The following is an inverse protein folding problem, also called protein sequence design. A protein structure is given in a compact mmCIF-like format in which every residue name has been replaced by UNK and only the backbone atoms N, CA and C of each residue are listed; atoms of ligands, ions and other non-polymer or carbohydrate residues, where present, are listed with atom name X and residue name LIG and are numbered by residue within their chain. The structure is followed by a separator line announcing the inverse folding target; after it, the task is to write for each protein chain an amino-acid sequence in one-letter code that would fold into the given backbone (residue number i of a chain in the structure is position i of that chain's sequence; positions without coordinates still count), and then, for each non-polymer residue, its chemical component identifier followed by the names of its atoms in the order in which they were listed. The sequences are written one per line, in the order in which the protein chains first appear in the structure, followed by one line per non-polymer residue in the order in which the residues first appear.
data_IF_968045858722
#
_entry.id   IF_968045858722
#
_cell.length_a   1.000
_cell.length_b   1.000
_cell.length_c   1.000
_cell.angle_alpha   90.00
_cell.angle_beta   90.00
_cell.angle_gamma   90.00
#
_symmetry.space_group_name_H-M   'P 1'
#
loop_
_entity.id
_entity.type
_entity.pdbx_description
1 polymer ?
#
# COMPACT_ATOMS: atom_id res chain seq x y z
N UNK A 1 -8.61 -44.90 7.41
CA UNK A 1 -7.47 -44.39 6.97
C UNK A 1 -7.18 -44.46 5.50
N UNK A 2 -7.53 -45.53 4.77
CA UNK A 2 -7.15 -45.65 3.19
C UNK A 2 -7.69 -44.64 2.02
N UNK A 3 -8.70 -43.74 2.45
CA UNK A 3 -9.11 -42.77 1.79
C UNK A 3 -8.12 -41.69 2.34
N UNK A 4 -7.45 -41.18 2.77
CA UNK A 4 -6.96 -40.10 3.08
C UNK A 4 -4.97 -40.54 2.31
N UNK A 5 -4.76 -41.48 2.32
CA UNK A 5 -3.25 -41.74 1.41
C UNK A 5 -3.85 -41.85 0.05
N UNK A 6 -5.25 -42.20 -0.30
CA UNK A 6 -5.36 -42.41 -1.90
C UNK A 6 -5.60 -40.79 -2.46
N UNK A 7 -6.14 -39.54 -1.39
CA UNK A 7 -6.05 -38.20 -1.96
C UNK A 7 -4.56 -37.36 -2.03
N UNK A 8 -3.90 -38.01 -0.68
CA UNK A 8 -2.15 -37.59 -1.29
C UNK A 8 -1.47 -37.74 -1.71
N UNK A 9 -1.68 -38.84 -2.47
CA UNK A 9 -1.23 -39.55 -4.21
C UNK A 9 -2.05 -38.83 -5.09
N UNK A 10 -2.89 -39.12 -4.83
CA UNK A 10 -3.59 -37.88 -6.40
C UNK A 10 -2.90 -36.51 -6.28
N UNK A 11 -2.85 -35.44 -5.32
CA UNK A 11 -2.18 -34.46 -4.79
C UNK A 11 -0.72 -34.41 -4.65
N UNK A 12 0.35 -35.91 -4.75
CA UNK A 12 1.47 -35.79 -5.47
C UNK A 12 1.59 -35.93 -6.58
N UNK A 13 0.54 -36.59 -7.63
CA UNK A 13 0.67 -37.10 -9.09
C UNK A 13 0.51 -35.77 -9.81
N UNK A 14 -1.02 -35.11 -9.36
CA UNK A 14 -0.69 -33.25 -9.47
C UNK A 14 0.29 -32.58 -9.65
N UNK A 15 1.11 -32.75 -8.51
CA UNK A 15 2.37 -31.56 -8.31
C UNK A 15 3.53 -32.11 -8.68
N UNK A 16 3.61 -33.27 -9.01
CA UNK A 16 4.79 -34.24 -9.80
C UNK A 16 4.53 -33.41 -11.53
N UNK A 17 3.16 -33.62 -11.76
CA UNK A 17 2.79 -33.15 -13.47
C UNK A 17 2.95 -31.57 -13.44
N UNK A 18 2.61 -31.09 -12.44
CA UNK A 18 2.99 -29.86 -12.46
C UNK A 18 4.46 -28.95 -12.69
N UNK A 19 5.28 -30.00 -11.72
CA UNK A 19 6.61 -29.81 -11.84
C UNK A 19 7.08 -30.30 -13.04
N UNK A 20 6.95 -31.40 -13.59
CA UNK A 20 7.34 -31.84 -15.28
C UNK A 20 6.72 -30.93 -16.27
N UNK A 21 5.30 -30.52 -16.03
CA UNK A 21 4.91 -29.55 -17.00
C UNK A 21 5.83 -27.82 -16.89
N UNK A 22 6.17 -27.47 -15.83
CA UNK A 22 7.14 -26.02 -15.61
C UNK A 22 8.41 -26.52 -16.26
N UNK A 23 8.91 -27.70 -16.21
CA UNK A 23 10.20 -27.86 -16.96
C UNK A 23 10.00 -27.75 -18.40
N UNK A 24 8.87 -27.96 -18.90
CA UNK A 24 9.01 -27.64 -20.51
C UNK A 24 8.49 -26.45 -21.16
N UNK A 25 7.50 -25.97 -20.08
CA UNK A 25 7.71 -24.84 -20.62
C UNK A 25 8.83 -23.53 -20.28
N UNK A 26 9.50 -23.66 -19.55
CA UNK A 26 10.81 -22.92 -19.40
C UNK A 26 11.55 -22.97 -20.66
N UNK A 27 11.87 -24.35 -21.30
CA UNK A 27 12.72 -24.40 -22.80
C UNK A 27 11.87 -24.12 -24.10
N UNK A 28 10.69 -23.93 -24.15
CA UNK A 28 9.89 -23.23 -25.31
C UNK A 28 10.26 -21.96 -25.14
N UNK A 29 9.60 -21.59 -24.03
CA UNK A 29 9.97 -19.54 -23.12
C UNK A 29 11.49 -18.90 -23.79
N UNK A 30 12.37 -19.48 -24.10
CA UNK A 30 14.12 -19.10 -24.17
C UNK A 30 14.01 -19.49 -25.65
N UNK A 31 13.03 -20.01 -26.82
CA UNK A 31 12.68 -20.03 -28.07
C UNK A 31 12.27 -19.13 -28.56
N UNK A 32 10.97 -19.11 -27.64
CA UNK A 32 9.51 -17.95 -28.25
C UNK A 32 10.25 -16.15 -27.90
N UNK A 33 11.09 -16.08 -26.88
CA UNK A 33 11.66 -15.06 -26.66
C UNK A 33 12.87 -14.13 -28.07
N UNK A 34 13.50 -15.15 -28.31
CA UNK A 34 14.03 -15.45 -29.63
C UNK A 34 13.05 -14.47 -31.00
N UNK A 35 12.09 -14.89 -31.08
CA UNK A 35 11.27 -14.60 -32.55
C UNK A 35 10.39 -13.62 -32.51
N UNK A 36 9.86 -12.38 -31.65
CA UNK A 36 9.44 -11.96 -31.31
C UNK A 36 9.29 -10.42 -31.14
N UNK A 37 10.64 -10.06 -31.86
CA UNK A 37 11.13 -8.73 -31.64
C UNK A 37 10.10 -8.54 -33.14
N UNK A 38 9.37 -7.10 -33.59
CA UNK A 38 8.91 -6.74 -34.99
C UNK A 38 6.81 -7.50 -35.07
N UNK A 39 6.07 -6.60 -33.98
CA UNK A 39 5.29 -6.33 -34.27
C UNK A 39 4.50 -5.24 -33.35
N UNK A 40 4.34 -3.93 -33.87
CA UNK A 40 3.33 -3.07 -33.19
C UNK A 40 2.10 -2.65 -33.47
N UNK A 41 0.70 -2.48 -32.82
CA UNK A 41 -0.18 -1.92 -33.18
C UNK A 41 -1.30 -2.55 -34.21
N UNK A 42 -2.50 -2.46 -32.52
CA UNK A 42 -3.36 -2.06 -32.95
C UNK A 42 -4.70 -2.60 -32.08
N UNK A 43 -5.81 -2.28 -31.61
CA UNK A 43 -6.84 -2.40 -30.63
C UNK A 43 -7.21 -2.42 -29.45
N UNK A 44 -7.70 -0.92 -29.40
CA UNK A 44 -8.73 -0.79 -27.98
C UNK A 44 -9.52 -1.92 -28.39
N UNK A 45 -9.29 -3.01 -27.37
CA UNK A 45 -10.43 -3.59 -26.25
C UNK A 45 -10.48 -4.28 -25.20
N UNK A 46 -9.24 -3.26 -24.00
CA UNK A 46 -8.65 -4.19 -23.01
C UNK A 46 -9.98 -3.69 -21.91
N UNK A 47 -11.03 -3.37 -21.93
CA UNK A 47 -11.83 -3.01 -21.00
C UNK A 47 -12.60 -4.39 -20.97
N UNK A 48 -13.51 -5.05 -21.75
CA UNK A 48 -14.14 -6.59 -21.37
C UNK A 48 -13.44 -7.80 -20.80
N UNK A 49 -12.19 -7.81 -20.60
CA UNK A 49 -11.32 -8.73 -20.10
C UNK A 49 -11.07 -8.84 -18.43
N UNK A 50 -11.77 -7.74 -18.07
CA UNK A 50 -11.80 -7.46 -16.36
C UNK A 50 -12.64 -8.23 -16.23
N UNK A 51 -13.74 -8.69 -16.52
CA UNK A 51 -15.54 -9.41 -16.00
C UNK A 51 -15.13 -10.64 -15.81
N UNK A 52 -14.61 -11.45 -16.87
CA UNK A 52 -14.11 -12.58 -16.90
C UNK A 52 -13.22 -13.48 -15.68
N UNK A 53 -12.09 -12.83 -15.83
CA UNK A 53 -11.14 -12.48 -14.59
C UNK A 53 -11.74 -12.50 -13.32
N UNK A 54 -12.57 -11.56 -12.85
CA UNK A 54 -13.40 -11.61 -11.41
C UNK A 54 -14.05 -12.78 -11.29
N UNK A 55 -14.76 -13.22 -12.24
CA UNK A 55 -16.04 -14.70 -11.96
C UNK A 55 -14.77 -15.61 -11.64
N UNK A 56 -13.43 -15.52 -12.72
CA UNK A 56 -12.96 -17.45 -12.78
C UNK A 56 -12.08 -17.01 -11.38
N UNK A 57 -11.45 -15.60 -10.67
CA UNK A 57 -11.03 -15.40 -9.32
C UNK A 57 -11.92 -16.21 -7.95
N UNK A 58 -13.17 -15.55 -8.29
CA UNK A 58 -13.82 -16.25 -7.03
C UNK A 58 -14.08 -18.00 -7.39
N UNK A 59 -13.98 -18.83 -8.64
CA UNK A 59 -14.40 -20.05 -8.48
C UNK A 59 -12.87 -20.58 -8.06
N UNK A 60 -11.97 -20.17 -8.77
CA UNK A 60 -10.15 -20.43 -8.42
C UNK A 60 -10.42 -20.79 -6.75
N UNK A 61 -10.74 -19.94 -6.07
CA UNK A 61 -10.44 -19.66 -4.49
C UNK A 61 -11.33 -20.11 -3.62
N UNK A 62 -12.45 -20.49 -4.29
CA UNK A 62 -13.53 -21.54 -3.48
C UNK A 62 -12.86 -22.72 -3.72
N UNK A 63 -12.35 -23.43 -5.05
CA UNK A 63 -12.08 -24.87 -4.94
C UNK A 63 -10.82 -24.88 -4.01
N UNK A 64 -10.22 -23.77 -4.19
CA UNK A 64 -8.58 -24.00 -3.15
C UNK A 64 -9.33 -24.06 -1.95
N UNK A 65 -10.45 -23.07 -1.34
CA UNK A 65 -10.93 -23.09 0.01
C UNK A 65 -11.62 -24.35 0.44
N UNK A 66 -12.52 -24.83 -0.41
CA UNK A 66 -13.07 -26.53 -0.24
C UNK A 66 -11.83 -27.76 0.44
N UNK A 67 -10.93 -27.47 -0.76
CA UNK A 67 -9.98 -28.61 -0.62
C UNK A 67 -9.32 -28.54 0.56
N UNK A 68 -8.80 -27.15 1.41
CA UNK A 68 -8.42 -26.56 2.39
C UNK A 68 -8.69 -26.89 3.87
N UNK A 69 -10.63 -26.13 3.41
CA UNK A 69 -11.66 -26.71 4.92
C UNK A 69 -11.97 -28.32 5.03
N UNK A 70 -12.01 -28.87 4.05
CA UNK A 70 -11.86 -30.32 4.77
C UNK A 70 -10.59 -31.11 5.28
N UNK A 71 -9.53 -30.29 5.52
CA UNK A 71 -8.17 -30.84 5.73
C UNK A 71 -8.10 -30.42 7.06
N UNK A 72 -8.97 -29.67 8.53
CA UNK A 72 -8.61 -28.98 9.14
C UNK A 72 -7.85 -29.90 10.33
N UNK A 73 -6.78 -30.24 10.87
CA UNK A 73 -6.17 -30.95 11.69
C UNK A 73 -5.53 -30.10 12.29
N UNK A 74 -5.63 -29.53 13.54
CA UNK A 74 -4.89 -28.34 14.78
C UNK A 74 -3.46 -28.12 14.21
N UNK A 75 -2.86 -29.32 13.44
CA UNK A 75 -1.24 -28.40 12.73
C UNK A 75 -0.99 -28.50 11.41
N UNK A 76 -0.78 -27.31 10.84
CA UNK A 76 -0.66 -27.08 9.50
C UNK A 76 0.61 -27.55 8.99
N UNK A 77 0.26 -28.69 8.62
CA UNK A 77 1.71 -29.90 8.20
C UNK A 77 3.23 -29.08 6.99
N UNK A 78 3.99 -29.22 6.89
CA UNK A 78 5.06 -28.59 6.26
C UNK A 78 4.82 -28.92 4.89
N UNK A 79 4.18 -29.76 3.92
CA UNK A 79 3.58 -29.58 2.83
C UNK A 79 2.52 -28.44 2.80
N UNK A 80 1.74 -28.13 3.64
CA UNK A 80 0.61 -27.47 3.80
C UNK A 80 1.14 -25.41 3.23
N UNK A 81 2.30 -25.36 4.17
CA UNK A 81 3.04 -24.21 4.51
C UNK A 81 4.35 -24.24 3.19
N UNK A 82 4.60 -25.28 2.49
CA UNK A 82 5.21 -24.87 1.74
C UNK A 82 4.08 -25.44 -0.06
N UNK A 83 3.19 -25.25 0.10
CA UNK A 83 2.25 -25.36 -0.91
C UNK A 83 1.38 -23.81 -1.36
N UNK A 84 1.38 -23.45 -0.23
CA UNK A 84 0.86 -22.11 0.20
C UNK A 84 2.21 -21.45 -0.13
N UNK A 85 3.13 -21.25 -0.26
CA UNK A 85 4.10 -20.54 -0.83
C UNK A 85 4.46 -20.74 -1.77
N UNK A 86 4.67 -21.99 -2.57
CA UNK A 86 4.52 -22.00 -4.49
C UNK A 86 3.61 -21.12 -4.88
N UNK A 87 1.86 -21.89 -4.46
CA UNK A 87 0.85 -20.86 -4.96
C UNK A 87 0.89 -19.81 -4.78
N UNK A 88 1.34 -18.90 -3.78
CA UNK A 88 1.71 -17.87 -3.81
C UNK A 88 2.95 -16.85 -4.23
N UNK A 89 3.62 -17.93 -4.83
CA UNK A 89 4.54 -17.23 -5.64
C UNK A 89 4.71 -16.71 -6.91
N UNK A 90 3.71 -17.96 -7.47
CA UNK A 90 3.38 -18.52 -9.40
C UNK A 90 2.60 -16.98 -9.65
N UNK A 91 2.96 -16.21 -10.77
CA UNK A 91 2.49 -15.18 -11.24
C UNK A 91 1.05 -15.22 -11.33
N UNK A 92 0.25 -14.70 -11.43
CA UNK A 92 -1.34 -14.32 -10.96
C UNK A 92 -2.35 -15.28 -13.03
N UNK A 93 -1.13 -14.79 -14.04
CA UNK A 93 -1.37 -15.63 -15.72
C UNK A 93 -1.55 -17.53 -15.34
N UNK A 94 -0.15 -17.73 -14.80
CA UNK A 94 0.11 -18.99 -14.73
C UNK A 94 -0.78 -19.51 -13.53
N UNK A 95 -1.01 -19.41 -12.45
CA UNK A 95 -2.48 -20.13 -11.57
C UNK A 95 -3.82 -19.66 -12.37
N UNK A 96 -4.04 -18.62 -13.50
CA UNK A 96 -5.30 -18.90 -14.45
C UNK A 96 -5.05 -20.22 -15.09
N UNK A 97 -4.11 -20.46 -15.95
CA UNK A 97 -3.71 -21.02 -16.49
C UNK A 97 -4.15 -22.91 -15.87
N UNK A 98 -3.17 -22.70 -14.93
CA UNK A 98 -3.18 -23.93 -14.13
C UNK A 98 -4.46 -24.27 -13.23
N UNK A 99 -5.50 -23.77 -13.05
CA UNK A 99 -7.10 -23.56 -12.60
C UNK A 99 -7.93 -24.54 -14.02
N UNK A 100 -7.46 -23.70 -14.85
CA UNK A 100 -8.49 -23.98 -16.60
C UNK A 100 -7.98 -25.57 -16.45
N UNK A 101 -6.92 -25.86 -16.63
CA UNK A 101 -6.50 -27.38 -16.82
C UNK A 101 -6.85 -28.19 -15.74
N UNK A 102 -7.17 -27.85 -14.46
CA UNK A 102 -7.81 -28.96 -13.71
C UNK A 102 -9.12 -28.33 -13.58
N UNK A 103 -9.86 -27.94 -14.10
CA UNK A 103 -11.11 -27.48 -14.37
C UNK A 103 -11.53 -28.50 -15.17
N UNK A 104 -10.71 -28.61 -16.51
CA UNK A 104 -10.79 -29.80 -17.73
C UNK A 104 -10.97 -30.81 -17.17
N UNK A 105 -9.77 -31.13 -16.66
CA UNK A 105 -9.87 -32.42 -16.07
C UNK A 105 -10.63 -32.87 -15.13
N UNK A 106 -11.33 -32.02 -14.26
CA UNK A 106 -12.23 -32.70 -13.01
C UNK A 106 -13.71 -32.74 -13.59
N UNK A 107 -14.00 -32.52 -15.15
CA UNK A 107 -15.28 -32.29 -15.19
C UNK A 107 -15.36 -33.63 -15.57
N UNK A 108 -16.64 -34.02 -14.77
CA UNK A 108 -17.59 -35.41 -14.88
C UNK A 108 -17.57 -36.02 -16.20
N UNK A 109 -17.30 -36.48 -17.06
CA UNK A 109 -16.83 -37.72 -18.35
C UNK A 109 -18.59 -38.50 -17.74
N UNK A 110 -19.74 -38.44 -17.86
CA UNK A 110 -20.71 -39.07 -18.19
C UNK A 110 -20.89 -40.30 -17.13
N UNK A 111 -21.26 -39.99 -15.89
CA UNK A 111 -21.66 -41.07 -14.67
C UNK A 111 -23.11 -40.81 -14.84
N UNK A 112 -23.95 -42.01 -14.74
CA UNK A 112 -25.36 -42.71 -15.06
C UNK A 112 -25.67 -41.79 -13.94
N UNK A 113 -27.55 -41.45 -14.27
CA UNK A 113 -28.37 -41.36 -13.11
C UNK A 113 -28.33 -41.97 -11.63
N UNK A 114 -27.62 -42.83 -11.45
CA UNK A 114 -28.00 -43.98 -10.83
C UNK A 114 -27.40 -43.86 -8.99
N UNK A 115 -26.39 -42.87 -8.94
CA UNK A 115 -25.98 -42.50 -7.40
C UNK A 115 -25.62 -41.13 -6.58
N UNK A 116 -26.95 -40.28 -7.15
CA UNK A 116 -27.26 -39.12 -6.78
C UNK A 116 -28.59 -39.50 -5.30
N UNK A 117 -29.11 -40.46 -4.79
CA UNK A 117 -30.08 -41.02 -3.66
C UNK A 117 -29.33 -41.24 -2.59
N UNK A 118 -28.05 -41.11 -2.15
CA UNK A 118 -27.36 -41.70 -1.04
C UNK A 118 -26.97 -40.50 -0.08
N UNK A 119 -27.09 -39.99 0.13
CA UNK A 119 -25.96 -38.32 0.77
C UNK A 119 -26.62 -37.42 0.84
N UNK A 120 -27.95 -37.79 1.85
CA UNK A 120 -28.85 -36.75 2.22
C UNK A 120 -29.46 -37.25 3.55
N UNK A 121 -28.87 -37.55 4.43
CA UNK A 121 -29.39 -37.62 5.73
C UNK A 121 -27.92 -36.95 7.06
N UNK A 122 -28.24 -36.64 7.60
CA UNK A 122 -27.28 -36.25 9.21
C UNK A 122 -26.60 -34.45 9.46
N UNK A 123 -27.94 -34.26 9.28
CA UNK A 123 -27.52 -32.59 10.28
C UNK A 123 -28.35 -32.90 11.52
N UNK A 124 -28.23 -31.74 12.39
CA UNK A 124 -28.51 -31.92 13.79
C UNK A 124 -28.29 -33.09 14.74
N UNK A 125 -27.71 -32.83 16.19
CA UNK A 125 -27.85 -31.31 17.21
C UNK A 125 -26.43 -31.59 17.40
N UNK A 126 -26.22 -30.74 18.72
CA UNK A 126 -27.15 -29.70 19.65
C UNK A 126 -25.38 -29.02 20.85
N UNK A 127 -25.75 -27.59 20.72
CA UNK A 127 -25.39 -27.33 21.71
C UNK A 127 -25.18 -27.88 23.00
N UNK A 128 -24.35 -26.72 24.03
CA UNK A 128 -24.59 -26.08 25.48
C UNK A 128 -23.22 -25.67 25.73
N UNK A 129 -23.56 -24.47 26.94
CA UNK A 129 -22.89 -23.49 27.50
C UNK A 129 -21.71 -23.60 28.60
N UNK A 130 -20.85 -22.14 28.12
CA UNK A 130 -20.15 -21.51 29.36
C UNK A 130 -20.59 -22.15 30.50
N UNK A 131 -18.97 -21.51 31.28
CA UNK A 131 -19.04 -20.67 32.53
C UNK A 131 -17.28 -20.65 32.79
N UNK A 132 -17.12 -19.81 33.28
CA UNK A 132 -15.61 -18.66 33.97
C UNK A 132 -15.26 -18.93 35.66
N UNK A 133 -14.24 -18.38 35.58
CA UNK A 133 -13.55 -18.21 36.22
C UNK A 133 -11.74 -18.24 36.15
N UNK A 134 -11.36 -16.87 36.19
CA UNK A 134 -10.39 -16.06 37.28
C UNK A 134 -9.60 -16.71 37.90
N UNK A 135 -8.07 -16.54 37.59
CA UNK A 135 -7.25 -16.35 38.82
C UNK A 135 -6.05 -15.03 38.29
N UNK A 136 -5.58 -14.75 39.44
CA UNK A 136 -4.58 -13.14 39.32
C UNK A 136 -3.31 -13.49 39.91
N UNK A 137 -2.48 -12.44 39.66
CA UNK A 137 -1.04 -12.33 39.91
C UNK A 137 -0.17 -12.66 39.27
N UNK A 138 1.05 -11.96 38.71
CA UNK A 138 1.29 -10.96 39.29
C UNK A 138 3.23 -10.65 38.87
N UNK A 139 4.19 -9.26 39.31
CA UNK A 139 5.22 -9.11 39.35
C UNK A 139 6.00 -8.41 38.09
N UNK A 140 5.85 -7.30 38.88
CA UNK A 140 7.13 -6.40 38.42
C UNK A 140 7.91 -5.40 37.14
N UNK A 141 7.86 -4.35 37.06
CA UNK A 141 8.61 -3.33 37.04
C UNK A 141 9.83 -2.86 37.62
N UNK A 142 10.73 -2.75 36.67
CA UNK A 142 12.07 -2.05 37.35
C UNK A 142 12.31 -0.99 36.29
N UNK A 143 12.32 0.28 37.31
CA UNK A 143 13.33 1.66 36.66
C UNK A 143 14.43 1.53 36.87
N UNK A 144 15.21 1.77 35.58
CA UNK A 144 16.64 2.41 36.09
C UNK A 144 17.09 3.83 34.93
N UNK A 145 16.81 4.78 35.73
CA UNK A 145 17.16 6.08 35.43
C UNK A 145 18.91 5.89 35.84
N UNK A 146 19.60 6.73 34.74
CA UNK A 146 21.28 6.80 34.78
C UNK A 146 21.17 7.59 34.42
N UNK A 147 21.42 8.93 34.92
CA UNK A 147 21.99 9.99 34.35
C UNK A 147 23.37 10.24 34.02
N UNK A 148 23.78 11.01 33.03
CA UNK A 148 25.45 11.80 32.89
C UNK A 148 25.25 13.19 32.80
N UNK A 149 25.83 13.86 33.18
CA UNK A 149 26.07 15.44 33.43
C UNK A 149 27.36 15.95 32.16
N UNK A 150 27.09 16.85 31.67
CA UNK A 150 28.36 17.86 31.26
C UNK A 150 29.90 17.04 30.37
N UNK A 151 30.26 18.23 29.87
CA UNK A 151 30.26 19.73 29.18
C UNK A 151 31.56 19.81 28.22
N UNK A 152 31.34 19.78 26.64
CA UNK A 152 32.34 20.43 26.54
C UNK A 152 31.80 21.43 25.20
N UNK A 153 32.28 23.07 25.53
CA UNK A 153 31.77 23.92 24.36
C UNK A 153 32.57 23.67 23.17
N UNK A 154 31.66 23.97 21.70
CA UNK A 154 32.60 25.04 20.87
C UNK A 154 31.27 25.45 19.96
N UNK A 155 31.63 26.83 19.73
CA UNK A 155 30.68 27.46 18.54
C UNK A 155 30.13 26.92 17.28
N UNK A 156 29.15 26.82 16.97
CA UNK A 156 28.68 26.47 15.92
C UNK A 156 27.40 27.49 15.53
N UNK A 157 27.56 28.26 15.13
CA UNK A 157 26.12 29.15 14.85
C UNK A 157 24.72 28.51 14.04
N UNK A 158 23.79 28.71 14.69
CA UNK A 158 22.35 28.63 14.69
C UNK A 158 21.56 28.06 13.39
N UNK A 159 21.74 26.79 13.18
CA UNK A 159 21.36 26.02 12.09
C UNK A 159 19.94 25.27 12.91
N UNK A 160 20.79 24.85 13.69
CA UNK A 160 20.20 23.88 15.04
C UNK A 160 18.66 23.92 15.19
N UNK A 161 17.87 25.43 15.01
CA UNK A 161 17.22 26.03 16.02
C UNK A 161 16.03 26.14 14.79
N UNK A 162 16.49 25.88 13.65
CA UNK A 162 15.37 25.86 12.32
C UNK A 162 15.22 24.28 12.38
N UNK A 163 15.97 23.21 12.80
CA UNK A 163 15.86 21.98 12.64
C UNK A 163 15.11 21.55 13.94
N UNK A 164 14.81 21.98 14.98
CA UNK A 164 14.20 22.03 15.91
C UNK A 164 12.45 22.87 15.73
N UNK A 165 12.89 24.05 15.59
CA UNK A 165 11.14 24.47 14.68
C UNK A 165 10.56 23.93 13.99
N UNK A 166 10.59 23.31 12.82
CA UNK A 166 10.21 22.82 12.11
C UNK A 166 9.83 20.89 12.01
N UNK A 167 10.45 20.86 13.56
CA UNK A 167 9.48 19.71 14.06
C UNK A 167 9.09 19.66 14.88
N UNK A 168 8.82 20.46 15.79
CA UNK A 168 8.53 21.05 17.14
C UNK A 168 7.16 22.28 16.70
N UNK A 169 7.15 23.20 15.74
CA UNK A 169 6.00 23.79 15.24
C UNK A 169 4.65 22.54 15.14
N UNK A 170 4.63 21.63 16.15
CA UNK A 170 3.33 20.88 16.34
C UNK A 170 2.40 21.75 16.52
N UNK A 171 1.43 21.86 15.43
CA UNK A 171 0.17 21.97 14.76
C UNK A 171 -0.92 21.70 15.78
N UNK A 172 -0.17 22.54 16.79
CA UNK A 172 -1.43 21.92 18.06
C UNK A 172 -2.69 23.23 17.25
N UNK A 173 -3.66 23.14 16.27
CA UNK A 173 -4.54 23.87 15.91
C UNK A 173 -5.61 22.85 15.16
N UNK A 174 -6.45 22.04 15.49
CA UNK A 174 -7.65 21.42 14.57
C UNK A 174 -7.23 20.84 14.01
N UNK A 175 -7.91 19.07 13.91
CA UNK A 175 -7.87 18.12 13.07
C UNK A 175 -8.15 17.83 11.54
N UNK A 176 -8.60 19.76 11.46
CA UNK A 176 -9.17 19.71 9.91
C UNK A 176 -8.43 20.29 9.24
N UNK A 177 -7.40 19.94 8.25
CA UNK A 177 -7.09 20.55 6.98
C UNK A 177 -7.82 21.03 6.14
N UNK A 178 -8.21 22.13 6.17
CA UNK A 178 -9.05 23.17 4.78
C UNK A 178 -8.32 23.08 3.85
N UNK A 179 -8.24 22.41 2.61
CA UNK A 179 -7.49 22.54 1.56
C UNK A 179 -8.04 24.04 1.16
N UNK A 180 -6.66 24.72 0.79
CA UNK A 180 -6.90 26.15 0.29
C UNK A 180 -6.66 26.06 -1.31
N UNK A 181 -7.50 26.53 -2.15
CA UNK A 181 -7.40 26.10 -3.64
C UNK A 181 -6.55 27.23 -4.32
N UNK A 182 -5.60 28.74 -3.90
CA UNK A 182 -5.86 30.01 -3.92
C UNK A 182 -4.20 29.81 -4.90
N UNK A 183 -4.71 30.70 -5.78
CA UNK A 183 -3.13 30.80 -6.57
C UNK A 183 -2.34 31.88 -6.14
N UNK A 184 -1.85 31.57 -4.93
CA UNK A 184 -0.76 32.12 -4.36
C UNK A 184 0.24 32.42 -5.40
N UNK A 185 0.95 33.60 -5.32
CA UNK A 185 1.95 34.23 -6.43
C UNK A 185 3.29 33.13 -5.56
N UNK A 186 4.01 32.64 -6.45
CA UNK A 186 5.62 32.05 -5.99
C UNK A 186 6.30 32.93 -5.32
N UNK A 187 6.68 32.36 -4.11
CA UNK A 187 7.56 33.10 -3.69
C UNK A 187 8.82 33.38 -4.31
N UNK A 188 9.81 34.80 -4.36
CA UNK A 188 10.49 35.21 -5.03
C UNK A 188 11.76 35.10 -4.08
N UNK A 189 13.26 33.91 -4.97
CA UNK A 189 14.42 33.77 -4.45
C UNK A 189 15.51 34.57 -5.52
N UNK A 190 16.71 34.30 -5.22
CA UNK A 190 17.68 34.39 -6.50
C UNK A 190 18.26 33.99 -6.80
N UNK A 191 17.99 32.14 -6.56
CA UNK A 191 17.58 31.36 -7.73
C UNK A 191 16.31 31.40 -9.34
N UNK A 192 16.86 32.69 -9.75
CA UNK A 192 15.61 33.25 -11.10
C UNK A 192 15.39 31.87 -11.80
N UNK A 193 16.24 31.10 -12.00
CA UNK A 193 15.79 29.34 -13.19
C UNK A 193 14.65 28.96 -13.01
N UNK A 194 14.41 28.99 -11.99
CA UNK A 194 12.87 27.93 -11.61
C UNK A 194 11.73 28.94 -11.10
N UNK A 195 10.67 28.51 -11.72
CA UNK A 195 9.04 28.90 -10.59
C UNK A 195 8.95 27.93 -10.27
N UNK A 196 7.91 28.16 -9.16
CA UNK A 196 7.09 27.04 -8.68
C UNK A 196 5.81 26.00 -9.51
N UNK A 197 6.07 24.94 -9.31
CA UNK A 197 4.89 24.11 -10.10
C UNK A 197 3.61 24.70 -9.34
N UNK A 198 3.06 25.30 -10.41
CA UNK A 198 1.50 25.38 -10.42
C UNK A 198 0.71 24.05 -10.52
N UNK A 199 -0.56 24.11 -9.51
CA UNK A 199 -1.54 23.08 -9.02
C UNK A 199 -1.13 22.43 -10.49
N UNK A 200 -1.81 21.07 -10.54
CA UNK A 200 -2.30 20.38 -11.21
C UNK A 200 -2.37 18.67 -11.18
N UNK A 201 -3.47 18.23 -11.40
CA UNK A 201 -3.75 17.00 -11.53
C UNK A 201 -3.11 15.56 -12.33
N UNK A 202 -2.79 14.56 -11.93
CA UNK A 202 -2.69 13.17 -12.65
C UNK A 202 -3.80 12.36 -12.33
N UNK A 203 -3.94 11.28 -13.36
CA UNK A 203 -4.74 10.12 -13.28
C UNK A 203 -4.61 9.49 -11.77
N UNK A 204 -5.20 9.65 -10.84
CA UNK A 204 -5.28 8.45 -9.64
C UNK A 204 -5.58 7.36 -10.08
N UNK A 205 -4.77 6.42 -9.85
CA UNK A 205 -4.88 4.70 -9.79
C UNK A 205 -4.11 3.94 -8.65
N UNK A 206 -4.19 4.98 -6.96
CA UNK A 206 -3.79 4.67 -5.99
C UNK A 206 -5.56 4.54 -5.16
N UNK A 207 -6.38 4.32 -5.67
CA UNK A 207 -7.61 4.83 -4.44
C UNK A 207 -7.71 3.12 -4.44
N UNK A 208 -8.21 2.58 -3.06
CA UNK A 208 -8.50 1.40 -2.09
C UNK A 208 -9.49 1.57 -1.51
N UNK A 209 -10.45 0.46 -1.56
CA UNK A 209 -12.05 0.64 -0.82
C UNK A 209 -12.07 -0.63 -0.01
N UNK A 210 -13.26 -0.50 0.90
CA UNK A 210 -13.72 -1.09 1.62
C UNK A 210 -15.43 -0.68 1.30
N UNK A 211 -15.84 -1.23 0.66
CA UNK A 211 -17.57 -1.10 0.25
C UNK A 211 -17.74 -1.23 1.29
N UNK A 212 -18.26 -2.58 1.72
CA UNK A 212 -19.11 -2.78 2.88
C UNK A 212 -18.77 -1.75 4.32
N UNK A 213 -18.34 -0.99 4.15
CA UNK A 213 -18.18 -0.01 5.15
C UNK A 213 -18.22 1.72 4.65
N UNK A 214 -18.54 1.37 3.27
CA UNK A 214 -18.51 2.35 2.50
C UNK A 214 -16.99 3.72 2.92
N UNK A 215 -15.88 3.20 2.87
CA UNK A 215 -14.80 3.80 3.00
C UNK A 215 -13.38 3.31 2.20
N UNK A 216 -13.09 4.47 1.53
CA UNK A 216 -12.10 5.00 0.65
C UNK A 216 -11.09 5.64 0.92
N UNK A 217 -10.14 5.20 0.41
CA UNK A 217 -8.53 6.11 0.42
C UNK A 217 -7.68 6.28 -0.58
N UNK A 218 -7.12 7.26 -0.64
CA UNK A 218 -6.30 7.49 -2.06
C UNK A 218 -5.15 7.14 -1.32
N UNK A 219 -3.77 6.22 -1.78
CA UNK A 219 -2.97 5.71 -0.81
C UNK A 219 -1.40 6.52 -1.59
N UNK A 220 -0.69 7.20 -1.15
CA UNK A 220 0.48 7.85 -1.52
C UNK A 220 1.59 7.76 -0.91
N UNK A 221 2.23 7.19 -1.70
CA UNK A 221 3.66 6.99 -0.95
C UNK A 221 4.43 7.73 -0.63
N UNK A 222 4.92 7.06 0.59
CA UNK A 222 5.53 7.63 1.87
C UNK A 222 4.92 8.13 2.65
N UNK A 223 3.90 8.47 2.74
CA UNK A 223 2.13 8.55 3.78
C UNK A 223 1.63 7.43 4.45
N UNK A 224 2.29 6.34 4.88
CA UNK A 224 1.58 5.61 5.63
C UNK A 224 1.36 4.65 4.93
N UNK A 225 1.50 4.60 3.67
CA UNK A 225 0.57 3.97 1.98
C UNK A 225 1.15 2.38 2.62
N UNK A 226 2.01 2.27 3.07
CA UNK A 226 2.57 0.45 3.30
C UNK A 226 1.19 -0.42 3.97
N UNK A 227 1.14 0.52 5.05
CA UNK A 227 -0.12 0.26 6.39
C UNK A 227 -1.78 0.43 5.81
N UNK A 228 -1.96 1.60 5.32
CA UNK A 228 -3.01 1.69 4.72
C UNK A 228 -3.70 0.97 3.84
N UNK A 229 -2.67 0.18 2.96
CA UNK A 229 -3.30 -0.97 2.28
C UNK A 229 -3.38 -1.88 2.76
N UNK A 230 -2.77 -2.45 3.51
CA UNK A 230 -2.89 -3.22 4.68
C UNK A 230 -3.88 -3.39 5.79
N UNK A 231 -4.20 -2.07 6.31
CA UNK A 231 -5.42 -1.95 6.82
C UNK A 231 -6.73 -2.35 6.01
N UNK A 232 -6.79 -1.62 4.84
CA UNK A 232 -7.74 -2.02 4.03
C UNK A 232 -7.80 -3.38 3.47
N UNK A 233 -6.68 -3.85 2.76
CA UNK A 233 -7.05 -5.71 3.18
C UNK A 233 -7.11 -6.29 4.04
N UNK A 234 -6.30 -5.62 5.23
CA UNK A 234 -7.29 -6.59 6.61
C UNK A 234 -8.51 -6.29 6.82
N UNK A 235 -9.41 -4.92 6.50
CA UNK A 235 -10.82 -4.54 6.54
C UNK A 235 -11.55 -5.36 5.61
N UNK A 236 -11.20 -5.62 4.33
CA UNK A 236 -11.92 -6.23 3.35
C UNK A 236 -12.27 -7.73 4.09
N UNK A 237 -11.15 -8.83 4.40
CA UNK A 237 -11.34 -9.76 4.26
C UNK A 237 -10.73 -10.18 6.15
N UNK A 238 -11.38 -9.91 7.28
CA UNK A 238 -10.12 -10.00 8.73
C UNK A 238 -10.12 -11.27 8.42
N UNK A 239 -10.54 -12.32 8.67
CA UNK A 239 -10.90 -13.86 8.83
C UNK A 239 -9.31 -14.57 8.10
N UNK A 240 -9.79 -14.22 6.96
CA UNK A 240 -8.71 -14.35 5.68
C UNK A 240 -7.30 -14.01 5.94
N UNK A 241 -7.46 -12.63 6.30
CA UNK A 241 -6.11 -11.69 6.40
C UNK A 241 -5.22 -12.50 7.77
N UNK A 242 -5.93 -12.23 8.56
CA UNK A 242 -5.66 -13.17 9.87
C UNK A 242 -4.80 -14.51 9.76
N UNK A 243 -5.88 -15.56 9.59
CA UNK A 243 -5.56 -16.77 8.98
C UNK A 243 -4.03 -16.93 8.18
N UNK A 244 -3.46 -16.39 6.97
CA UNK A 244 -2.34 -15.84 5.99
C UNK A 244 -1.48 -15.39 6.94
N UNK A 245 -1.56 -14.14 7.75
CA UNK A 245 -0.50 -12.97 8.21
C UNK A 245 -0.63 -12.85 9.27
N UNK A 246 -1.33 -13.21 10.29
CA UNK A 246 -1.82 -13.13 11.26
C UNK A 246 -1.76 -11.77 12.36
N UNK A 247 -0.78 -11.01 11.58
CA UNK A 247 -0.21 -9.47 12.47
C UNK A 247 -0.37 -8.58 10.74
N UNK A 248 -0.72 -7.23 11.25
CA UNK A 248 -0.37 -6.57 10.16
C UNK A 248 1.00 -6.14 9.55
N UNK A 249 1.94 -5.91 10.37
CA UNK A 249 3.07 -5.65 9.72
C UNK A 249 3.66 -7.16 8.66
N UNK A 250 3.11 -8.61 8.92
CA UNK A 250 3.37 -9.20 7.73
C UNK A 250 2.73 -9.38 6.73
N UNK A 251 1.55 -8.76 6.49
CA UNK A 251 0.65 -8.03 5.21
C UNK A 251 1.40 -7.25 4.45
N UNK A 252 2.61 -6.69 5.07
CA UNK A 252 2.66 -5.47 4.14
C UNK A 252 3.91 -5.90 3.58
N UNK A 253 3.58 -5.15 1.92
CA UNK A 253 4.45 -5.73 0.77
C UNK A 253 3.26 -7.04 -0.01
N UNK A 254 2.41 -7.16 0.55
CA UNK A 254 1.81 -8.48 0.23
C UNK A 254 0.89 -7.71 -0.48
N UNK A 255 0.86 -8.52 -2.11
CA UNK A 255 -0.27 -8.37 -2.65
C UNK A 255 -1.64 -8.94 -2.19
N UNK A 256 -1.09 -10.21 -2.21
CA UNK A 256 -2.37 -11.28 -1.62
C UNK A 256 -2.95 -10.97 -0.27
N UNK A 257 -3.92 -11.30 0.17
CA UNK A 257 -4.72 -11.78 -0.75
C UNK A 257 -5.84 -10.12 -1.63
N UNK A 258 -5.40 -9.29 -1.21
CA UNK A 258 -6.72 -8.27 -1.41
C UNK A 258 -6.27 -7.55 -3.18
N UNK A 259 -4.96 -7.91 -3.59
CA UNK A 259 -4.65 -6.78 -4.54
C UNK A 259 -5.71 -7.67 -5.85
N UNK A 260 -6.25 -6.33 -7.02
CA UNK A 260 -7.24 -6.32 -7.81
C UNK A 260 -8.34 -6.80 -6.89
N UNK A 261 -8.73 -6.78 -6.25
CA UNK A 261 -9.60 -7.03 -5.25
C UNK A 261 -10.66 -5.68 -4.33
N UNK A 262 -9.57 -5.12 -4.29
CA UNK A 262 -9.85 -3.62 -3.27
C UNK A 262 -9.15 -2.67 -3.50
N UNK A 263 -8.57 -3.03 -4.49
CA UNK A 263 -7.07 -1.46 -5.50
C UNK A 263 -6.06 -2.29 -5.77
N UNK A 264 -5.45 -1.60 -6.39
CA UNK A 264 -5.38 -0.15 -6.60
C UNK A 264 -6.16 0.26 -7.86
N UNK A 265 -6.95 1.47 -7.98
CA UNK A 265 -8.15 1.53 -8.96
C UNK A 265 -8.39 3.06 -9.53
N UNK A 266 -8.43 3.35 -10.81
CA UNK A 266 -8.61 4.58 -10.83
C UNK A 266 -10.05 5.06 -10.25
N UNK A 267 -10.13 6.30 -10.07
CA UNK A 267 -11.03 6.94 -9.59
C UNK A 267 -12.83 6.64 -10.15
N UNK A 268 -12.67 6.78 -11.31
CA UNK A 268 -13.98 6.47 -12.48
C UNK A 268 -14.50 4.91 -12.17
N UNK A 269 -13.51 4.23 -11.79
CA UNK A 269 -13.20 2.75 -11.75
C UNK A 269 -14.16 2.05 -10.00
N UNK A 270 -13.76 3.04 -9.50
CA UNK A 270 -14.01 2.65 -8.50
C UNK A 270 -15.52 2.88 -7.99
N UNK A 271 -15.90 4.24 -8.19
CA UNK A 271 -17.35 5.14 -8.74
C UNK A 271 -18.20 3.37 -9.48
N UNK A 272 -17.54 3.48 -10.33
CA UNK A 272 -18.51 2.49 -11.71
C UNK A 272 -18.66 1.08 -10.82
N UNK A 273 -17.71 0.26 -10.32
CA UNK A 273 -17.53 -0.77 -10.07
C UNK A 273 -17.80 -1.27 -8.14
N UNK A 274 -18.03 -0.32 -7.72
CA UNK A 274 -18.40 -0.29 -6.23
C UNK A 274 -19.59 0.07 -6.06
N UNK A 275 -19.98 2.13 -6.46
CA UNK A 275 -20.77 2.52 -6.26
C UNK A 275 -21.77 2.20 -7.18
N UNK A 276 -22.12 1.82 -8.32
CA UNK A 276 -23.49 1.52 -9.32
C UNK A 276 -23.16 2.79 -10.33
N UNK A 277 -22.33 3.48 -10.23
CA UNK A 277 -21.77 4.68 -11.38
C UNK A 277 -22.75 6.25 -10.41
N UNK A 278 -23.13 5.61 -9.29
CA UNK A 278 -23.15 6.88 -8.59
C UNK A 278 -22.23 7.29 -8.13
N UNK A 279 -21.95 8.88 -8.64
CA UNK A 279 -20.86 9.97 -8.22
C UNK A 279 -21.11 10.78 -7.41
N UNK A 280 -22.34 10.99 -7.43
CA UNK A 280 -22.94 11.63 -5.70
C UNK A 280 -23.05 11.09 -4.85
N UNK A 281 -23.42 10.23 -4.51
CA UNK A 281 -23.62 8.86 -3.12
C UNK A 281 -21.67 8.86 -3.17
N UNK A 282 -20.89 8.56 -4.01
CA UNK A 282 -19.66 8.05 -3.59
C UNK A 282 -19.22 9.11 -2.69
N UNK A 283 -19.33 10.65 -3.66
CA UNK A 283 -18.77 11.47 -2.69
C UNK A 283 -19.59 11.87 -1.02
N UNK A 284 -20.78 11.85 -1.33
CA UNK A 284 -21.73 12.18 -0.34
C UNK A 284 -21.58 11.63 1.01
N UNK A 285 -21.67 9.90 0.60
CA UNK A 285 -22.05 9.11 1.37
C UNK A 285 -20.82 8.09 1.91
N UNK A 286 -19.63 7.93 1.34
CA UNK A 286 -18.85 7.32 1.55
C UNK A 286 -17.92 8.17 2.40
N UNK A 287 -16.97 7.66 3.71
CA UNK A 287 -15.60 8.08 4.09
C UNK A 287 -14.69 8.16 3.50
N UNK A 288 -13.92 9.39 2.79
CA UNK A 288 -12.57 9.52 2.21
C UNK A 288 -11.82 10.27 2.68
N UNK A 289 -10.40 9.33 2.78
CA UNK A 289 -9.50 9.89 3.84
C UNK A 289 -8.27 9.73 2.93
N UNK A 290 -7.27 10.65 3.37
CA UNK A 290 -6.34 10.97 2.53
C UNK A 290 -4.97 11.25 3.75
N UNK A 291 -4.25 10.63 3.92
CA UNK A 291 -2.94 10.22 4.37
C UNK A 291 -2.35 11.45 3.76
N UNK A 292 -1.39 12.44 4.55
CA UNK A 292 -0.64 13.30 4.19
C UNK A 292 0.66 13.89 4.79
N UNK A 293 1.95 14.18 3.87
CA UNK A 293 3.17 14.12 5.40
C UNK A 293 3.62 15.64 4.60
N UNK A 294 3.99 16.50 5.75
CA UNK A 294 4.82 17.39 5.21
C UNK A 294 6.19 16.73 3.87
N UNK A 295 6.08 17.97 2.63
CA UNK A 295 6.56 17.60 1.42
C UNK A 295 8.20 17.26 2.05
N UNK A 296 8.81 18.07 2.29
CA UNK A 296 10.23 17.70 2.31
C UNK A 296 10.64 16.59 3.37
N UNK A 297 9.77 16.21 4.36
CA UNK A 297 10.23 15.01 5.13
C UNK A 297 9.75 13.92 3.68
N UNK A 298 8.81 13.70 3.56
CA UNK A 298 8.22 12.48 2.53
C UNK A 298 9.40 12.96 1.55
N UNK A 299 9.74 13.96 1.14
CA UNK A 299 10.85 14.00 -0.22
C UNK A 299 12.28 13.28 0.50
N UNK A 300 12.10 13.43 1.14
CA UNK A 300 13.72 12.98 2.02
C UNK A 300 13.38 11.02 2.45
N UNK A 301 12.22 10.71 3.02
CA UNK A 301 11.90 9.57 3.31
C UNK A 301 11.98 9.06 1.89
N UNK A 302 11.17 8.99 0.87
CA UNK A 302 11.57 8.38 -0.27
C UNK A 302 12.97 8.03 -1.00
N UNK A 303 13.68 9.81 -1.18
CA UNK A 303 14.95 9.77 -1.54
C UNK A 303 16.32 8.73 -0.59
N UNK A 304 15.71 8.96 0.72
CA UNK A 304 16.83 7.97 1.25
C UNK A 304 16.40 6.74 1.21
N UNK A 305 15.38 6.30 0.64
CA UNK A 305 14.60 5.01 0.49
C UNK A 305 15.31 4.40 -0.72
N UNK A 306 14.96 5.20 -1.50
CA UNK A 306 15.43 4.54 -3.29
C UNK A 306 16.53 5.09 -3.94
N UNK A 307 16.96 6.25 -3.40
CA UNK A 307 18.33 6.58 -4.22
C UNK A 307 19.31 6.62 -3.59
N UNK A 308 19.58 6.41 -2.08
CA UNK A 308 20.80 6.42 -1.31
C UNK A 308 20.52 4.64 -0.76
N UNK A 309 20.15 4.00 0.11
CA UNK A 309 19.83 2.43 0.13
C UNK A 309 20.32 2.07 -1.12
N UNK A 310 21.29 1.30 -1.00
CA UNK A 310 21.99 0.56 -2.47
C UNK A 310 20.83 -0.85 -2.95
N UNK A 311 20.17 -1.00 -1.61
CA UNK A 311 19.25 -2.35 -2.18
C UNK A 311 18.16 -2.22 -3.19
N UNK A 312 17.67 -0.91 -3.92
CA UNK A 312 16.98 -0.74 -4.97
C UNK A 312 17.15 -1.03 -5.50
N UNK A 313 16.57 -2.55 -6.85
CA UNK A 313 16.89 -3.28 -7.98
C UNK A 313 16.47 -2.17 -9.35
N UNK A 314 15.37 -1.14 -8.94
CA UNK A 314 15.24 0.08 -9.98
C UNK A 314 15.58 1.38 -9.82
N UNK A 315 17.10 1.23 -8.71
CA UNK A 315 17.43 2.86 -8.58
C UNK A 315 17.71 3.67 -9.89
N UNK A 316 18.66 3.29 -10.65
CA UNK A 316 19.03 3.66 -12.03
C UNK A 316 17.39 4.97 -12.62
N UNK A 317 16.74 3.86 -12.64
CA UNK A 317 15.37 4.21 -13.16
C UNK A 317 14.83 5.15 -12.44
N UNK A 318 14.43 4.77 -11.23
CA UNK A 318 13.88 5.86 -9.93
C UNK A 318 14.51 6.93 -9.78
N UNK A 319 15.76 7.03 -9.73
CA UNK A 319 16.46 7.68 -9.24
C UNK A 319 17.14 9.03 -10.77
N UNK A 320 16.63 8.65 -11.53
CA UNK A 320 17.04 9.73 -12.71
C UNK A 320 18.36 9.41 -13.21
N UNK A 321 19.02 8.50 -13.05
CA UNK A 321 20.72 8.04 -13.17
C UNK A 321 21.12 8.94 -12.61
N UNK A 322 20.71 9.73 -11.26
CA UNK A 322 21.79 10.78 -10.33
C UNK A 322 21.77 9.77 -9.32
N UNK A 323 21.72 8.49 -8.73
CA UNK A 323 21.94 7.59 -7.82
C UNK A 323 22.13 8.22 -6.38
N UNK A 324 22.72 8.89 -5.42
CA UNK A 324 22.74 9.37 -4.46
C UNK A 324 23.17 10.72 -4.48
N UNK A 325 23.00 11.85 -5.74
CA UNK A 325 23.08 13.05 -5.77
C UNK A 325 21.74 13.96 -5.92
N UNK A 326 21.68 14.56 -4.49
CA UNK A 326 20.69 15.30 -4.67
C UNK A 326 20.07 16.27 -5.63
N UNK A 327 21.09 17.18 -5.89
CA UNK A 327 21.27 18.08 -6.86
C UNK A 327 20.54 17.68 -8.18
N UNK A 328 21.03 17.01 -8.73
CA UNK A 328 21.12 16.02 -9.96
C UNK A 328 19.54 15.40 -9.77
N UNK A 329 19.23 14.70 -8.20
CA UNK A 329 17.86 14.33 -8.87
C UNK A 329 16.64 15.59 -8.66
N UNK A 330 16.88 16.29 -7.68
CA UNK A 330 15.54 17.39 -7.84
C UNK A 330 15.99 18.03 -9.11
N UNK A 331 16.44 18.25 -9.83
CA UNK A 331 16.93 19.34 -10.90
C UNK A 331 16.10 18.44 -12.65
N UNK A 332 16.45 16.76 -12.41
CA UNK A 332 15.49 16.00 -13.18
C UNK A 332 14.31 15.80 -12.62
N UNK A 333 13.97 15.71 -11.76
CA UNK A 333 12.28 15.80 -10.93
C UNK A 333 11.75 17.21 -11.20
N UNK A 334 12.28 18.11 -11.22
CA UNK A 334 11.11 19.54 -11.87
C UNK A 334 11.21 19.48 -13.26
N UNK A 335 12.64 19.15 -14.27
CA UNK A 335 12.32 19.07 -15.62
C UNK A 335 11.00 18.17 -16.25
N UNK A 336 11.46 16.89 -14.79
CA UNK A 336 10.27 15.62 -15.25
C UNK A 336 8.65 16.12 -15.06
N UNK A 337 8.85 16.49 -14.24
CA UNK A 337 7.52 16.97 -14.00
C UNK A 337 6.46 18.04 -14.59
N UNK A 338 7.54 19.00 -15.21
CA UNK A 338 6.95 20.06 -15.95
C UNK A 338 6.85 19.36 -17.32
N UNK A 339 7.09 18.45 -17.91
CA UNK A 339 7.23 17.59 -19.23
C UNK A 339 6.24 16.85 -19.36
N UNK A 340 5.78 16.02 -17.95
CA UNK A 340 4.47 15.17 -17.55
C UNK A 340 3.39 16.42 -17.92
N UNK A 341 3.33 17.15 -16.79
CA UNK A 341 2.11 18.50 -16.66
C UNK A 341 2.07 19.38 -18.46
N UNK A 342 3.13 19.17 -19.18
CA UNK A 342 2.93 19.63 -20.54
C UNK A 342 2.29 18.25 -21.53
N UNK A 343 2.23 16.96 -20.96
CA UNK A 343 1.57 15.92 -22.13
C UNK A 343 3.18 15.62 -23.12
N UNK A 344 4.23 16.29 -22.64
CA UNK A 344 5.58 15.99 -23.53
C UNK A 344 5.91 14.87 -23.36
N UNK A 345 5.52 14.17 -21.98
CA UNK A 345 6.40 12.68 -21.71
C UNK A 345 5.39 12.19 -20.87
N UNK A 346 5.36 10.47 -20.85
CA UNK A 346 4.55 9.76 -20.28
C UNK A 346 4.94 9.62 -19.09
N UNK A 347 4.16 9.39 -17.77
CA UNK A 347 4.60 9.44 -16.06
C UNK A 347 5.30 7.98 -16.21
N UNK A 348 6.06 7.82 -15.10
CA UNK A 348 6.55 7.22 -14.35
C UNK A 348 5.72 6.83 -13.25
N UNK A 349 4.93 6.18 -13.07
CA UNK A 349 4.20 5.58 -11.82
C UNK A 349 5.20 5.56 -10.76
N UNK A 350 6.02 4.54 -11.05
CA UNK A 350 6.58 4.89 -9.19
C UNK A 350 7.40 5.68 -8.61
N UNK A 351 7.85 6.40 -9.98
CA UNK A 351 8.37 8.56 -9.69
C UNK A 351 7.44 9.13 -8.82
N UNK A 352 6.33 8.57 -9.62
CA UNK A 352 4.55 9.89 -9.80
C UNK A 352 4.24 9.78 -8.09
N UNK A 353 4.27 8.03 -7.56
CA UNK A 353 3.65 8.26 -6.44
C UNK A 353 4.57 8.07 -5.62
N UNK A 354 5.87 8.22 -5.71
CA UNK A 354 7.39 8.49 -4.52
C UNK A 354 7.80 9.74 -4.14
N UNK A 355 7.82 11.11 -5.56
CA UNK A 355 8.16 12.07 -5.51
C UNK A 355 7.37 13.43 -6.43
N UNK A 356 6.47 13.33 -6.79
CA UNK A 356 5.54 14.24 -7.51
C UNK A 356 5.09 14.89 -6.16
N UNK A 357 4.05 15.88 -6.45
CA UNK A 357 3.35 16.76 -5.02
C UNK A 357 2.58 15.85 -4.90
N UNK A 358 1.31 16.03 -3.84
CA UNK A 358 0.97 15.00 -3.31
C UNK A 358 -0.28 15.67 -3.56
N UNK A 359 -0.63 16.76 -3.73
CA UNK A 359 -1.91 17.72 -4.62
C UNK A 359 -1.79 17.48 -6.43
N UNK A 360 -0.79 16.14 -6.50
CA UNK A 360 -1.28 15.85 -7.80
C UNK A 360 -1.30 14.54 -8.27
N UNK A 361 -1.29 13.44 -6.91
CA UNK A 361 -1.72 12.15 -6.84
C UNK A 361 -3.75 12.09 -6.83
N UNK A 362 -4.35 12.83 -6.08
CA UNK A 362 -5.56 11.95 -5.77
C UNK A 362 -6.20 13.21 -6.57
N UNK A 363 -7.20 12.88 -6.93
CA UNK A 363 -8.66 13.35 -8.27
C UNK A 363 -9.61 14.44 -7.52
N UNK A 364 -8.67 14.89 -6.53
CA UNK A 364 -9.48 15.62 -5.54
C UNK A 364 -9.32 16.86 -5.33
N UNK A 365 -8.70 18.21 -5.80
CA UNK A 365 -8.44 19.09 -6.08
C UNK A 365 -9.74 20.27 -5.90
N UNK A 366 -10.53 19.20 -7.06
CA UNK A 366 -12.15 19.94 -6.91
C UNK A 366 -13.57 19.08 -5.84
N UNK A 367 -12.94 18.41 -5.42
CA UNK A 367 -13.62 17.40 -4.31
C UNK A 367 -13.04 17.25 -2.86
N UNK A 368 -12.06 18.15 -2.88
CA UNK A 368 -11.76 18.52 -1.27
C UNK A 368 -12.36 18.76 0.06
N UNK A 369 -13.54 19.42 0.08
CA UNK A 369 -14.25 19.40 0.63
C UNK A 369 -15.07 17.90 1.32
N UNK A 370 -15.40 16.84 0.60
CA UNK A 370 -15.36 15.42 0.62
C UNK A 370 -14.25 14.53 1.52
N UNK A 371 -13.36 15.31 1.71
CA UNK A 371 -12.04 14.61 2.11
C UNK A 371 -11.08 15.09 3.53
N UNK A 372 -11.35 13.76 4.03
CA UNK A 372 -10.69 13.86 5.46
C UNK A 372 -9.32 13.73 5.25
N UNK A 373 -8.63 15.09 5.94
CA UNK A 373 -6.78 14.87 5.64
C UNK A 373 -6.53 14.53 7.02
N UNK A 374 -5.52 13.04 6.69
CA UNK A 374 -4.70 13.06 8.27
C UNK A 374 -3.35 13.36 8.19
N UNK A 375 -3.06 14.03 8.94
CA UNK A 375 -1.53 14.20 8.73
C UNK A 375 -0.58 13.28 9.63
N UNK A 376 0.25 12.38 8.61
CA UNK A 376 1.67 12.40 9.06
C UNK A 376 2.50 12.79 9.87
N UNK A 377 2.43 13.84 9.49
CA UNK A 377 3.75 14.72 10.37
C UNK A 377 3.25 15.17 11.99
N UNK A 378 2.30 14.88 11.98
CA UNK A 378 1.98 15.67 13.82
C UNK A 378 3.01 13.82 14.96
N UNK A 379 2.48 14.41 15.64
CA UNK A 379 2.84 13.36 16.84
C UNK A 379 2.30 11.95 16.61
N UNK A 380 2.95 10.69 16.86
CA UNK A 380 3.03 9.57 16.89
C UNK A 380 0.90 9.41 17.33
N UNK A 381 1.14 9.97 18.49
CA UNK A 381 0.12 9.60 19.47
C UNK A 381 -1.14 10.40 18.41
N UNK A 382 -0.89 11.77 18.22
CA UNK A 382 -2.17 12.82 17.49
C UNK A 382 -2.38 11.83 15.86
N UNK A 383 -1.11 11.43 15.55
CA UNK A 383 -1.39 11.23 13.85
C UNK A 383 -1.83 9.41 14.47
N UNK A 384 -2.48 8.34 15.18
CA UNK A 384 -2.92 7.64 15.42
C UNK A 384 -4.35 7.91 16.03
N UNK A 385 -4.40 8.98 16.85
CA UNK A 385 -5.90 9.01 17.69
C UNK A 385 -6.60 10.10 16.24
N UNK A 386 -6.20 10.15 15.62
CA UNK A 386 -6.82 11.08 14.27
C UNK A 386 -7.49 9.74 13.34
N UNK A 387 -6.43 9.06 12.93
CA UNK A 387 -6.77 7.72 12.67
C UNK A 387 -7.55 7.07 12.51
N UNK A 388 -7.78 6.32 13.95
CA UNK A 388 -8.72 5.47 14.60
C UNK A 388 -10.09 6.31 14.86
N UNK A 389 -10.07 7.60 14.99
CA UNK A 389 -11.17 8.87 15.10
C UNK A 389 -12.22 8.43 14.00
N UNK A 390 -11.55 8.29 13.15
CA UNK A 390 -12.08 8.24 11.59
C UNK A 390 -12.61 6.89 11.26
N UNK A 391 -11.96 5.88 11.28
CA UNK A 391 -12.50 4.75 11.24
C UNK A 391 -13.70 4.72 12.78
N UNK A 392 -14.04 4.99 13.53
CA UNK A 392 -15.22 5.08 14.48
C UNK A 392 -16.04 5.56 14.14
N UNK A 393 -15.67 7.14 13.49
CA UNK A 393 -16.91 7.34 12.83
C UNK A 393 -17.63 6.97 11.56
N UNK A 394 -16.49 5.57 11.08
CA UNK A 394 -17.36 4.82 10.22
C UNK A 394 -17.73 3.73 11.11
N UNK A 395 -18.30 3.27 9.93
CA UNK A 395 -19.48 2.00 10.44
C UNK A 395 -18.35 -0.03 10.47
N UNK A 396 -17.31 0.60 10.91
CA UNK A 396 -16.43 -0.49 11.01
C UNK A 396 -16.27 -0.97 12.36
N UNK A 397 -16.53 -2.45 12.95
CA UNK A 397 -16.95 -2.63 13.91
C UNK A 397 -15.73 -2.86 14.80
N UNK A 398 -15.65 -2.18 16.57
CA UNK A 398 -14.71 -1.77 17.49
C UNK A 398 -13.78 -2.96 17.37
N UNK A 399 -13.60 -4.37 17.53
CA UNK A 399 -13.41 -5.62 17.65
C UNK A 399 -12.08 -5.34 16.11
N UNK A 400 -11.97 -4.69 15.35
CA UNK A 400 -11.31 -4.38 14.11
C UNK A 400 -10.48 -2.98 14.56
N UNK A 401 -11.15 -2.23 14.73
CA UNK A 401 -10.46 -1.09 15.17
C UNK A 401 -9.52 -1.33 16.17
N UNK A 402 -9.74 -2.16 17.41
CA UNK A 402 -8.96 -1.85 18.52
C UNK A 402 -8.04 -3.15 17.79
N UNK A 403 -8.41 -4.21 17.32
CA UNK A 403 -7.02 -4.69 16.61
C UNK A 403 -5.98 -3.75 15.78
N UNK A 404 -6.80 -3.31 14.61
CA UNK A 404 -5.84 -2.32 14.35
C UNK A 404 -4.78 -1.28 15.28
N UNK A 405 -5.63 -0.76 15.82
CA UNK A 405 -4.88 0.13 16.79
C UNK A 405 -3.78 -0.75 17.47
N UNK A 406 -4.02 -1.31 18.08
CA UNK A 406 -3.07 -2.03 18.70
C UNK A 406 -1.92 -2.52 17.90
N UNK A 407 -2.15 -3.43 16.64
CA UNK A 407 -0.88 -3.42 16.05
C UNK A 407 -0.36 -2.38 15.16
N UNK A 408 -0.93 -1.08 15.24
CA UNK A 408 -0.31 0.62 14.58
C UNK A 408 0.83 1.32 15.71
N UNK A 409 0.17 0.83 16.81
CA UNK A 409 0.84 1.37 17.81
C UNK A 409 1.91 0.94 18.57
N UNK A 410 2.08 -0.65 18.67
CA UNK A 410 3.20 -1.33 19.26
C UNK A 410 4.10 -1.73 18.36
N UNK A 411 3.89 -1.91 17.09
CA UNK A 411 4.88 -2.13 15.67
C UNK A 411 5.71 -0.71 15.33
N UNK A 412 6.52 -0.62 15.75
CA UNK A 412 7.88 -0.12 14.56
C UNK A 412 7.83 -0.29 13.34
N UNK A 413 7.89 1.36 13.17
CA UNK A 413 7.35 0.60 11.26
C UNK A 413 9.13 0.63 10.81
N UNK A 414 9.16 -0.40 11.13
CA UNK A 414 10.36 -1.53 10.47
C UNK A 414 11.15 -0.65 9.15
N UNK A 415 10.30 -0.07 8.48
CA UNK A 415 10.64 0.28 7.02
C UNK A 415 10.94 1.83 6.97
N UNK A 416 10.90 2.39 8.66
CA UNK A 416 11.08 3.92 8.71
C UNK A 416 12.51 4.27 7.84
N UNK A 417 12.38 5.43 7.46
CA UNK A 417 13.93 6.16 7.35
C UNK A 417 13.80 7.11 8.17
N UNK A 418 12.98 7.96 9.44
CA UNK A 418 13.18 8.64 10.13
C UNK A 418 13.92 7.95 11.49
N UNK A 419 14.87 9.05 11.93
CA UNK A 419 15.77 8.46 12.74
C UNK A 419 17.40 7.87 12.63
N UNK A 420 16.88 6.95 11.01
CA UNK A 420 18.51 6.71 10.67
C UNK A 420 19.37 7.60 10.14
N UNK A 421 20.77 7.29 10.66
CA UNK A 421 22.00 7.91 10.32
C UNK A 421 21.93 8.62 9.01
N UNK A 422 21.72 7.71 7.79
CA UNK A 422 21.18 7.86 6.18
C UNK A 422 20.29 9.28 6.05
N UNK A 423 19.30 9.28 6.90
CA UNK A 423 18.21 10.27 6.72
C UNK A 423 18.60 11.37 7.46
N UNK A 424 19.13 11.46 8.35
CA UNK A 424 19.78 12.53 8.73
C UNK A 424 21.28 13.29 7.88
N UNK A 425 21.97 12.73 7.29
CA UNK A 425 22.59 12.86 6.26
C UNK A 425 22.51 13.83 5.06
N UNK A 426 21.09 12.93 4.63
CA UNK A 426 20.60 13.64 3.61
C UNK A 426 19.61 15.16 3.89
N UNK A 427 18.78 15.25 5.05
CA UNK A 427 18.57 16.16 5.38
C UNK A 427 19.76 17.33 6.00
N UNK A 428 20.99 17.20 6.52
CA UNK A 428 21.98 17.67 6.66
C UNK A 428 22.05 18.86 5.68
N UNK A 429 22.40 17.84 4.46
CA UNK A 429 22.48 17.85 2.59
C UNK A 429 21.44 18.70 2.23
N UNK A 430 20.53 19.42 2.31
CA UNK A 430 19.48 19.15 2.03
C UNK A 430 19.21 20.72 2.37
N UNK A 431 19.01 20.86 3.69
CA UNK A 431 19.25 22.52 4.80
C UNK A 431 20.54 23.15 4.56
N UNK A 432 21.46 22.40 4.54
CA UNK A 432 22.81 23.31 4.16
C UNK A 432 22.64 23.57 3.19
N UNK A 433 21.71 23.81 1.78
CA UNK A 433 22.10 24.11 0.29
C UNK A 433 21.05 24.92 0.03
N UNK A 434 21.40 26.40 0.13
CA UNK A 434 20.17 27.09 -0.29
C UNK A 434 19.28 27.00 -1.65
N UNK A 435 19.94 26.71 -2.28
CA UNK A 435 19.57 25.96 -4.10
C UNK A 435 18.73 25.08 -3.97
N UNK A 436 19.46 24.05 -3.25
CA UNK A 436 18.67 22.36 -2.91
C UNK A 436 17.46 22.40 -2.05
N UNK A 437 17.43 23.72 -1.40
CA UNK A 437 15.96 23.45 -0.34
C UNK A 437 15.15 24.57 -1.37
N UNK A 438 15.27 25.58 -1.91
CA UNK A 438 14.94 26.46 -2.84
C UNK A 438 13.74 25.59 -3.93
N UNK A 439 14.65 24.64 -4.65
CA UNK A 439 14.05 23.71 -5.42
C UNK A 439 13.32 23.47 -5.24
N UNK A 440 13.60 22.13 -3.96
CA UNK A 440 12.56 21.20 -3.43
C UNK A 440 11.34 22.41 -2.93
N UNK A 441 11.74 22.82 -2.38
CA UNK A 441 10.36 23.87 -1.99
C UNK A 441 9.19 24.40 -3.19
N UNK A 442 9.98 24.76 -4.51
CA UNK A 442 9.18 25.11 -5.50
C UNK A 442 8.46 24.01 -6.29
N UNK A 443 9.22 22.89 -6.13
CA UNK A 443 8.53 21.38 -6.41
C UNK A 443 6.90 21.66 -5.51
N UNK A 444 7.41 21.47 -4.61
CA UNK A 444 6.04 20.92 -3.57
C UNK A 444 5.24 21.98 -3.07
N UNK A 445 5.54 23.25 -3.53
CA UNK A 445 5.03 24.62 -3.34
C UNK A 445 3.54 24.76 -2.80
N UNK A 446 2.87 23.98 -3.83
CA UNK A 446 1.42 23.64 -3.80
C UNK A 446 0.30 22.53 -2.78
N UNK A 447 1.60 21.45 -2.21
CA UNK A 447 1.64 20.88 -0.76
C UNK A 447 1.56 21.45 0.04
N UNK A 448 2.15 22.66 0.64
CA UNK A 448 2.64 23.66 1.35
C UNK A 448 1.43 24.30 1.72
N UNK A 449 0.88 24.72 0.54
CA UNK A 449 -0.17 25.89 0.59
C UNK A 449 -1.24 25.11 0.83
N UNK A 450 -1.75 23.94 -0.26
CA UNK A 450 -3.04 23.32 -0.11
C UNK A 450 -2.68 22.42 1.05
N UNK A 451 -2.30 22.22 2.14
CA UNK A 451 -2.05 21.61 3.39
C UNK A 451 -1.75 22.24 4.85
N UNK A 452 -1.53 23.24 4.20
CA UNK A 452 -1.24 24.29 5.53
C UNK A 452 0.82 23.83 6.02
N UNK A 453 1.42 23.64 5.33
CA UNK A 453 2.36 23.41 6.12
C UNK A 453 3.53 24.44 6.08
N UNK A 454 4.24 25.05 7.07
CA UNK A 454 4.74 26.09 6.62
C UNK A 454 6.01 26.03 6.05
N UNK A 455 6.24 27.03 4.85
CA UNK A 455 7.52 26.97 3.60
C UNK A 455 8.83 27.01 4.60
N UNK A 456 9.76 26.08 4.41
CA UNK A 456 11.03 25.92 5.00
C UNK A 456 11.78 26.70 3.94
N UNK A 457 11.94 28.07 4.58
CA UNK A 457 12.27 29.41 4.23
C UNK A 457 13.70 29.57 4.38
N UNK A 458 14.60 29.44 4.01
CA UNK A 458 16.17 30.14 4.71
C UNK A 458 16.21 31.16 5.12
N UNK A 459 15.66 31.35 6.44
CA UNK A 459 15.53 33.52 6.89
C UNK A 459 17.35 33.16 6.53
#
# INVERSE_FOLDING_TARGET
MKNIYSYYIILLIIFYWMIKSYGNINKTFDEINNKTLVEKNNNSNKSLKYHDNHIVYEDIFSVVEDVFTINVTKTESKNEKLFKKVIFSVPMKETIQIYNQIKEKLQPSNVSKKEKKMILKEKKSSNISNSSSSFLNSITTTNIILTSNSSTTTRMINNKNILSTLSSEVIKKNDLITFKNNTTDCFITSFKTTSCINLFSLLNNNNYVVSKYKFHTCSIGKNFSAYITTIFCYLLNQRKFIKIFGHLKNGIWSSFPCHNVNGPFLTKNVIKHFNNKNETEFWEKWKHIVIIRNPIDRFLSAFTHLCVKKKNKFRKKDCFKCNSNMKCFLERLYKNILKVKNKKKMVNERVKNYFYPQTSLCDYIEKNQFIKYINFSTTREIFYDSFIKVMEDSNIPDDNIIFIEKEIRESILKHTTTGTKLRKIQQTKLFNNLYLLDLATKIYYQDFIAFNYPLPIAK
#
